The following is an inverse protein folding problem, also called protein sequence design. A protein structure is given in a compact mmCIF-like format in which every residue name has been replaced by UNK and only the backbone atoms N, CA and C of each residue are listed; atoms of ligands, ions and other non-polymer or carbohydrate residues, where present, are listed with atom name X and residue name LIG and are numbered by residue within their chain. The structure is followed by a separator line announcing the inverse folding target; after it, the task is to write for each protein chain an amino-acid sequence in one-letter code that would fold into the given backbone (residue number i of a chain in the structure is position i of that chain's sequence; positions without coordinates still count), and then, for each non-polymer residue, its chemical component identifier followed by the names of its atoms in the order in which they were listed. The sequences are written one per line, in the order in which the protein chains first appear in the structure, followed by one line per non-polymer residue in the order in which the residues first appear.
data_IF_169418729967
#
_entry.id   IF_169418729967
#
_cell.length_a   1.000
_cell.length_b   1.000
_cell.length_c   1.000
_cell.angle_alpha   90.00
_cell.angle_beta   90.00
_cell.angle_gamma   90.00
#
_symmetry.space_group_name_H-M   'P 1'
#
loop_
_entity.id
_entity.type
_entity.pdbx_description
1 polymer ?
#
# COMPACT_ATOMS: atom_id res chain seq x y z
N UNK A 1 -10.42 -0.85 -51.65
CA UNK A 1 -10.12 -1.26 -50.64
C UNK A 1 -10.88 0.05 -49.37
N UNK A 2 -12.11 -0.65 -48.82
CA UNK A 2 -12.64 0.40 -47.99
C UNK A 2 -11.82 0.01 -46.41
N UNK A 3 -11.25 1.71 -46.77
CA UNK A 3 -10.61 1.72 -44.90
C UNK A 3 -11.62 1.84 -43.74
N UNK A 4 -11.70 0.69 -43.23
CA UNK A 4 -12.24 0.83 -42.01
C UNK A 4 -12.22 1.63 -41.12
N UNK A 5 -13.47 2.04 -40.80
CA UNK A 5 -13.82 3.20 -39.59
C UNK A 5 -12.25 3.10 -38.68
N UNK A 6 -12.33 4.41 -38.06
CA UNK A 6 -11.17 4.10 -36.97
C UNK A 6 -11.62 3.55 -35.64
N UNK A 7 -11.03 2.26 -35.03
CA UNK A 7 -11.34 2.22 -34.07
C UNK A 7 -11.36 2.89 -32.86
N UNK A 8 -12.97 2.95 -32.47
CA UNK A 8 -12.90 3.65 -31.27
C UNK A 8 -13.02 3.64 -30.09
N UNK A 9 -12.18 3.73 -29.22
CA UNK A 9 -12.15 3.05 -27.75
C UNK A 9 -13.54 3.16 -26.96
N UNK A 10 -13.55 2.34 -26.00
CA UNK A 10 -14.72 2.89 -24.95
C UNK A 10 -14.48 4.16 -24.02
N UNK A 11 -15.43 5.15 -23.62
CA UNK A 11 -15.03 6.10 -22.76
C UNK A 11 -14.30 6.12 -21.40
N UNK A 12 -14.79 4.28 -20.94
CA UNK A 12 -14.19 4.43 -19.98
C UNK A 12 -12.53 3.34 -19.72
N UNK A 13 -12.68 3.65 -20.65
CA UNK A 13 -11.12 2.70 -21.40
C UNK A 13 -9.96 4.03 -21.35
N UNK A 14 -10.64 4.88 -21.27
CA UNK A 14 -10.26 6.49 -21.64
C UNK A 14 -9.80 6.77 -20.12
N UNK A 15 -11.52 7.01 -19.70
CA UNK A 15 -11.10 7.00 -18.08
C UNK A 15 -10.24 6.36 -17.22
N UNK A 16 -9.83 5.03 -17.64
CA UNK A 16 -9.04 4.34 -16.93
C UNK A 16 -7.72 5.04 -17.13
N UNK A 17 -7.28 5.45 -18.26
CA UNK A 17 -5.82 6.28 -18.65
C UNK A 17 -5.95 7.57 -18.47
N UNK A 18 -6.70 8.10 -17.91
CA UNK A 18 -7.17 9.39 -17.17
C UNK A 18 -6.57 9.26 -16.08
N UNK A 19 -7.10 8.37 -15.02
CA UNK A 19 -7.37 8.27 -13.49
C UNK A 19 -5.66 7.66 -13.63
N UNK A 20 -5.20 6.85 -14.29
CA UNK A 20 -3.69 6.48 -14.83
C UNK A 20 -2.62 7.59 -14.46
N UNK A 21 -2.67 8.74 -15.53
CA UNK A 21 -1.98 9.64 -15.76
C UNK A 21 -2.28 10.82 -14.50
N UNK A 22 -3.41 10.86 -13.96
CA UNK A 22 -3.62 11.40 -12.80
C UNK A 22 -3.07 11.21 -11.63
N UNK A 23 -3.06 9.71 -10.91
CA UNK A 23 -2.71 9.50 -9.90
C UNK A 23 -0.95 9.19 -10.37
N UNK A 24 -0.23 8.48 -11.20
CA UNK A 24 1.16 9.30 -11.24
C UNK A 24 1.83 10.23 -12.10
N UNK A 25 1.02 11.29 -12.40
CA UNK A 25 1.17 12.87 -12.72
C UNK A 25 2.48 12.37 -14.45
N UNK A 26 1.88 11.46 -14.90
CA UNK A 26 2.33 10.95 -16.64
C UNK A 26 2.29 11.97 -17.49
N UNK A 27 3.33 12.43 -18.11
CA UNK A 27 3.36 13.16 -19.44
C UNK A 27 2.58 12.39 -21.35
N UNK A 28 1.41 12.70 -20.87
CA UNK A 28 0.76 11.53 -22.22
C UNK A 28 1.49 11.12 -23.02
N UNK A 29 2.52 11.46 -23.09
CA UNK A 29 3.87 10.85 -23.96
C UNK A 29 4.34 9.07 -23.11
N UNK A 30 4.57 9.44 -22.00
CA UNK A 30 4.79 7.97 -20.54
C UNK A 30 3.97 7.13 -20.77
N UNK A 31 2.14 7.78 -20.44
CA UNK A 31 1.14 7.33 -20.42
C UNK A 31 0.76 6.24 -21.67
N UNK A 32 1.40 6.76 -22.94
CA UNK A 32 1.00 6.02 -23.92
C UNK A 32 2.47 4.62 -24.06
N UNK A 33 3.29 5.03 -23.98
CA UNK A 33 4.52 3.87 -23.47
C UNK A 33 4.29 2.73 -22.64
N UNK A 34 3.59 3.66 -21.70
CA UNK A 34 3.04 2.39 -20.52
C UNK A 34 1.68 1.68 -21.42
N UNK A 35 0.85 2.16 -22.03
CA UNK A 35 -0.53 1.46 -22.62
C UNK A 35 0.60 0.19 -23.65
N UNK A 36 1.27 0.83 -24.19
CA UNK A 36 1.90 0.06 -25.50
C UNK A 36 2.74 -1.35 -24.35
N UNK A 37 3.37 -1.03 -23.54
CA UNK A 37 3.92 -1.54 -22.56
C UNK A 37 3.22 -3.42 -22.21
N UNK A 38 1.95 -2.44 -22.12
CA UNK A 38 1.42 -3.71 -21.06
C UNK A 38 0.50 -4.77 -21.91
N UNK A 39 1.00 -4.92 -23.29
CA UNK A 39 0.71 -5.46 -24.29
C UNK A 39 0.96 -7.51 -24.04
N UNK A 40 -0.60 -7.71 -24.25
CA UNK A 40 -0.93 -8.90 -24.47
C UNK A 40 -2.90 -8.99 -24.75
N UNK A 41 -3.08 -8.02 -23.27
CA UNK A 41 -4.45 -7.45 -23.31
C UNK A 41 -5.10 -6.95 -24.04
N UNK A 42 -4.22 -6.03 -24.68
CA UNK A 42 -5.11 -4.32 -25.38
C UNK A 42 -5.19 -5.01 -26.96
N UNK A 43 -6.34 -3.96 -27.38
CA UNK A 43 -6.66 -4.17 -28.97
C UNK A 43 -5.22 -3.29 -29.74
N UNK A 44 -4.94 -4.47 -30.72
CA UNK A 44 -4.27 -4.30 -31.81
C UNK A 44 -3.23 -3.20 -32.33
N UNK A 45 -4.15 -1.91 -32.02
CA UNK A 45 -3.34 0.05 -32.35
C UNK A 45 -3.95 0.19 -30.77
N UNK A 46 -3.22 0.24 -29.82
CA UNK A 46 -3.25 1.30 -28.97
C UNK A 46 -3.65 2.62 -29.11
N UNK A 47 -4.52 3.74 -28.41
CA UNK A 47 -4.87 5.09 -28.85
C UNK A 47 -3.49 5.76 -28.34
N UNK A 48 -3.16 6.63 -29.27
CA UNK A 48 -2.18 7.25 -29.78
C UNK A 48 -1.80 8.41 -28.55
N UNK A 49 -1.20 9.42 -27.63
CA UNK A 49 -1.25 10.36 -26.83
C UNK A 49 -2.10 11.42 -27.27
N UNK A 50 -1.79 11.63 -28.73
CA UNK A 50 -2.85 12.74 -29.03
C UNK A 50 -4.37 12.51 -29.21
N UNK A 51 -4.99 10.59 -29.16
CA UNK A 51 -6.14 10.36 -29.21
C UNK A 51 -6.84 10.38 -27.59
N UNK A 52 -5.52 10.12 -26.43
CA UNK A 52 -6.00 9.95 -25.25
C UNK A 52 -5.81 12.15 -25.26
N UNK A 53 -5.48 12.32 -25.13
CA UNK A 53 -5.10 14.05 -24.66
C UNK A 53 -6.48 15.06 -25.22
N UNK A 54 -6.96 14.38 -26.55
CA UNK A 54 -8.52 15.22 -27.07
C UNK A 54 -9.57 14.65 -26.40
N UNK A 55 -9.41 13.14 -26.28
CA UNK A 55 -10.83 12.47 -25.55
C UNK A 55 -10.85 12.80 -23.79
N UNK A 56 -9.70 12.76 -23.14
CA UNK A 56 -9.55 13.12 -21.48
C UNK A 56 -10.03 14.39 -21.87
N UNK A 57 -9.41 15.36 -22.24
CA UNK A 57 -10.35 17.31 -22.44
C UNK A 57 -11.67 16.77 -22.93
N UNK A 58 -12.37 16.19 -23.60
CA UNK A 58 -13.78 16.25 -23.90
C UNK A 58 -14.30 15.53 -22.98
N UNK A 59 -13.98 14.62 -22.22
CA UNK A 59 -14.78 13.86 -21.18
C UNK A 59 -14.97 14.47 -20.03
N UNK A 60 -14.66 15.90 -19.44
CA UNK A 60 -14.93 17.02 -18.80
C UNK A 60 -14.69 16.33 -17.37
N UNK A 61 -13.45 15.38 -17.07
CA UNK A 61 -13.22 14.76 -15.82
C UNK A 61 -13.15 16.15 -14.58
N UNK A 62 -14.40 15.84 -14.06
CA UNK A 62 -14.08 17.09 -12.80
C UNK A 62 -13.50 16.58 -11.86
N UNK A 63 -12.20 16.30 -11.70
CA UNK A 63 -11.19 15.88 -10.61
C UNK A 63 -10.56 17.39 -10.25
N UNK A 64 -11.15 17.99 -9.09
CA UNK A 64 -10.78 19.02 -8.66
C UNK A 64 -9.12 19.20 -9.13
N UNK A 65 -9.12 20.82 -10.36
CA UNK A 65 -7.84 21.08 -10.48
C UNK A 65 -7.50 22.16 -9.62
N UNK A 66 -6.26 21.66 -8.93
CA UNK A 66 -5.35 22.20 -8.52
C UNK A 66 -4.34 23.04 -9.22
N UNK A 67 -4.52 24.01 -10.50
CA UNK A 67 -3.86 24.81 -11.02
C UNK A 67 -2.82 25.46 -10.47
N UNK A 68 -1.42 24.44 -10.72
CA UNK A 68 -0.06 25.82 -10.45
C UNK A 68 -0.05 25.59 -12.27
N UNK A 69 0.32 26.96 -12.53
CA UNK A 69 0.89 27.72 -13.43
C UNK A 69 2.13 26.61 -14.03
N UNK A 70 2.12 26.34 -15.23
CA UNK A 70 3.72 25.97 -15.87
C UNK A 70 3.83 27.26 -16.52
N UNK A 71 4.63 27.91 -16.17
CA UNK A 71 5.64 28.99 -16.46
C UNK A 71 6.50 28.16 -17.89
N UNK A 72 6.27 28.30 -19.00
CA UNK A 72 7.08 28.43 -20.44
C UNK A 72 8.35 28.29 -20.21
N UNK A 73 9.49 27.00 -19.96
CA UNK A 73 10.56 27.78 -20.55
C UNK A 73 10.86 26.75 -22.01
N UNK A 74 11.51 27.51 -22.86
CA UNK A 74 11.63 27.39 -24.37
C UNK A 74 12.97 26.76 -24.55
N UNK A 75 13.38 26.22 -25.72
CA UNK A 75 14.88 26.15 -26.77
C UNK A 75 15.23 24.95 -26.43
N UNK A 76 14.96 23.79 -27.06
CA UNK A 76 15.76 22.71 -27.67
C UNK A 76 17.24 23.07 -28.75
N UNK A 77 18.42 23.75 -27.29
CA UNK A 77 19.69 23.33 -28.53
C UNK A 77 19.98 22.02 -28.92
N UNK A 78 20.21 22.20 -30.03
CA UNK A 78 21.36 20.85 -30.49
C UNK A 78 22.64 21.00 -30.38
N UNK A 79 22.96 20.06 -29.37
CA UNK A 79 24.41 19.26 -30.24
C UNK A 79 25.09 17.95 -29.75
N UNK A 80 26.04 17.33 -30.73
CA UNK A 80 25.93 15.67 -31.23
C UNK A 80 26.33 15.05 -29.86
N UNK A 81 25.85 13.49 -29.87
CA UNK A 81 26.44 12.54 -29.75
C UNK A 81 27.76 12.28 -29.78
N UNK A 82 29.20 12.67 -29.51
CA UNK A 82 30.24 11.65 -30.27
C UNK A 82 30.56 10.48 -29.42
N UNK A 83 30.26 9.62 -29.61
CA UNK A 83 30.30 7.95 -29.29
C UNK A 83 32.20 7.69 -29.25
N UNK A 84 33.12 8.00 -28.32
CA UNK A 84 34.83 8.07 -28.86
C UNK A 84 34.72 6.20 -26.92
N UNK A 85 34.26 5.36 -27.69
CA UNK A 85 34.90 3.64 -27.44
C UNK A 85 36.17 3.90 -27.23
N UNK A 86 37.33 4.29 -26.32
CA UNK A 86 38.41 3.40 -25.93
C UNK A 86 38.49 3.16 -24.50
N UNK A 87 38.91 2.03 -24.42
CA UNK A 87 38.84 1.09 -23.55
C UNK A 87 40.70 1.90 -22.63
N UNK A 88 39.97 2.20 -21.40
CA UNK A 88 41.21 2.19 -20.67
C UNK A 88 40.72 1.69 -19.13
N UNK A 89 41.74 0.93 -18.47
CA UNK A 89 41.69 -0.18 -17.42
C UNK A 89 42.32 0.82 -16.07
N UNK A 90 41.02 1.42 -15.30
CA UNK A 90 40.96 1.66 -13.60
C UNK A 90 39.98 1.07 -13.22
N UNK A 91 40.20 1.30 -12.24
CA UNK A 91 39.55 0.01 -11.22
C UNK A 91 39.18 1.14 -10.29
N UNK A 92 37.68 2.01 -10.53
CA UNK A 92 37.00 2.86 -9.75
C UNK A 92 36.09 2.17 -9.07
N UNK A 93 35.47 1.97 -7.67
CA UNK A 93 34.54 1.64 -7.10
C UNK A 93 33.26 2.14 -7.62
N UNK A 94 31.98 1.02 -7.49
CA UNK A 94 31.07 1.36 -7.80
C UNK A 94 30.43 1.81 -6.36
N UNK A 95 30.65 3.18 -5.88
CA UNK A 95 30.14 3.78 -4.68
C UNK A 95 29.73 4.93 -4.91
N UNK A 96 28.15 4.62 -5.81
CA UNK A 96 27.50 6.05 -5.78
C UNK A 96 26.25 5.49 -4.20
N UNK A 97 26.87 5.84 -3.70
CA UNK A 97 25.77 5.67 -2.29
C UNK A 97 24.57 7.13 -2.03
N UNK A 98 23.88 6.83 -3.14
CA UNK A 98 23.04 8.55 -3.11
C UNK A 98 22.28 8.31 -1.51
N UNK A 99 22.82 8.84 -0.33
CA UNK A 99 21.73 9.03 0.64
C UNK A 99 20.88 9.51 0.72
N UNK A 100 19.33 8.77 0.26
CA UNK A 100 18.20 9.54 0.27
C UNK A 100 17.74 9.74 1.60
N UNK A 101 17.98 9.03 3.04
CA UNK A 101 17.36 9.81 3.86
C UNK A 101 18.61 9.65 5.05
N UNK A 102 18.24 10.64 5.96
CA UNK A 102 18.83 10.79 7.60
C UNK A 102 18.23 10.12 8.33
N UNK A 103 18.29 9.54 9.53
CA UNK A 103 16.95 9.63 10.37
C UNK A 103 18.11 9.30 11.59
N UNK A 104 17.09 10.64 12.18
CA UNK A 104 18.14 11.40 13.53
C UNK A 104 17.22 10.44 14.80
N UNK A 105 18.41 10.49 16.27
CA UNK A 105 17.26 10.58 17.47
C UNK A 105 16.35 11.37 17.95
N UNK A 106 15.77 11.90 17.51
CA UNK A 106 14.83 12.62 18.14
C UNK A 106 13.67 12.42 17.08
N UNK A 107 13.91 11.12 16.85
CA UNK A 107 12.54 10.42 15.38
C UNK A 107 12.14 11.37 14.11
N UNK A 108 12.57 12.40 13.83
CA UNK A 108 13.17 12.93 12.58
C UNK A 108 13.57 11.98 11.56
N UNK A 109 12.82 11.80 10.18
CA UNK A 109 13.17 11.03 9.19
C UNK A 109 13.90 12.62 8.22
N UNK A 110 15.04 12.69 7.67
CA UNK A 110 15.03 14.05 6.91
C UNK A 110 15.34 13.16 5.60
N UNK A 111 13.89 13.38 4.53
CA UNK A 111 14.45 12.99 3.02
C UNK A 111 14.52 13.55 1.84
N UNK A 112 15.36 13.10 1.13
CA UNK A 112 15.92 14.30 -0.22
C UNK A 112 15.24 13.57 -1.08
N UNK A 113 14.37 14.65 -1.69
CA UNK A 113 13.08 14.60 -2.61
C UNK A 113 13.53 14.56 -3.94
N UNK A 114 14.95 15.49 -4.29
CA UNK A 114 15.64 15.72 -5.77
C UNK A 114 15.57 14.47 -6.77
N UNK A 115 15.60 13.20 -6.16
CA UNK A 115 15.74 11.89 -7.28
C UNK A 115 14.16 11.51 -7.12
N UNK A 116 14.23 11.00 -8.22
CA UNK A 116 13.24 10.08 -8.36
C UNK A 116 12.68 8.66 -7.17
N UNK A 117 13.64 8.17 -7.11
CA UNK A 117 14.10 6.94 -5.49
C UNK A 117 13.27 7.83 -4.34
N UNK A 118 13.91 9.00 -3.98
CA UNK A 118 13.87 10.04 -3.06
C UNK A 118 11.89 10.28 -3.12
N UNK A 119 11.51 10.32 -4.09
CA UNK A 119 10.08 10.40 -4.22
C UNK A 119 9.17 9.45 -3.74
N UNK A 120 9.76 8.13 -4.70
CA UNK A 120 8.99 7.03 -4.39
C UNK A 120 8.94 6.67 -2.45
N UNK A 121 10.24 6.35 -2.07
CA UNK A 121 10.52 6.32 -0.98
C UNK A 121 9.61 7.86 0.30
N UNK A 122 9.14 8.70 -0.42
CA UNK A 122 8.13 9.74 0.03
C UNK A 122 6.84 9.33 0.51
N UNK A 123 6.49 8.08 -0.26
CA UNK A 123 5.19 7.40 -0.64
C UNK A 123 5.01 6.62 0.52
N UNK A 124 6.11 5.58 0.41
CA UNK A 124 6.32 5.00 1.51
C UNK A 124 6.64 5.46 2.62
N UNK A 125 7.23 6.73 3.16
CA UNK A 125 7.16 7.53 4.58
C UNK A 125 5.82 7.64 5.31
N UNK A 126 4.85 8.62 3.99
CA UNK A 126 3.99 8.87 4.51
C UNK A 126 2.65 7.77 5.06
N UNK A 127 2.95 6.88 4.74
CA UNK A 127 2.28 5.48 5.56
C UNK A 127 2.58 5.32 7.04
N UNK A 128 3.61 5.42 7.68
CA UNK A 128 4.14 5.34 8.74
C UNK A 128 4.38 6.46 9.51
N UNK A 129 4.87 7.43 8.66
CA UNK A 129 5.73 9.09 9.56
C UNK A 129 4.37 9.83 9.36
N UNK A 130 4.55 10.90 10.06
CA UNK A 130 3.85 12.33 9.93
C UNK A 130 4.81 13.32 8.80
N UNK A 131 4.13 13.67 8.06
CA UNK A 131 4.64 14.84 7.77
C UNK A 131 4.59 15.65 8.06
N UNK A 132 5.98 16.52 8.88
CA UNK A 132 6.27 17.82 9.41
C UNK A 132 5.90 18.91 8.31
N UNK A 133 6.90 19.15 7.64
CA UNK A 133 6.75 20.62 6.57
C UNK A 133 5.69 20.15 5.27
N UNK A 134 4.96 21.26 6.02
CA UNK A 134 4.00 21.71 4.68
C UNK A 134 4.21 22.36 3.16
N UNK A 135 5.49 22.35 3.24
CA UNK A 135 6.31 23.08 2.22
C UNK A 135 5.99 22.00 1.10
N UNK A 136 6.35 22.90 -0.30
CA UNK A 136 5.64 22.16 -1.78
C UNK A 136 6.71 21.41 -1.69
N UNK A 137 6.05 20.05 -2.19
CA UNK A 137 7.35 18.94 -2.17
C UNK A 137 8.21 18.95 -4.03
N UNK A 138 7.86 20.27 -4.44
CA UNK A 138 8.33 20.27 -5.92
C UNK A 138 9.27 21.60 -6.02
N UNK A 139 9.61 22.34 -5.05
CA UNK A 139 10.03 23.42 -4.08
C UNK A 139 11.63 23.10 -3.52
N UNK A 140 11.11 22.00 -2.23
CA UNK A 140 11.60 21.81 -1.14
C UNK A 140 12.88 20.77 -1.51
N UNK A 141 14.12 20.68 -1.68
CA UNK A 141 14.83 19.79 -1.58
C UNK A 141 15.03 18.31 -0.79
N UNK A 142 14.03 18.97 0.30
CA UNK A 142 14.12 18.10 1.60
C UNK A 142 12.92 18.48 2.47
N UNK A 143 12.36 17.07 2.53
CA UNK A 143 11.19 16.53 3.65
C UNK A 143 11.72 15.91 5.31
N UNK A 144 10.82 16.93 6.05
CA UNK A 144 11.02 16.38 7.58
C UNK A 144 9.85 15.40 7.83
N UNK A 145 9.83 14.37 8.14
CA UNK A 145 8.98 13.11 8.66
C UNK A 145 9.27 13.19 10.26
N UNK A 146 8.32 13.02 10.79
CA UNK A 146 8.25 12.58 12.24
C UNK A 146 7.94 11.24 12.42
N UNK A 147 8.51 10.19 12.67
CA UNK A 147 7.77 8.78 13.76
C UNK A 147 7.21 9.01 14.93
N UNK A 148 6.24 8.93 15.14
CA UNK A 148 5.54 8.67 16.24
C UNK A 148 4.83 7.41 16.38
N UNK A 149 4.72 7.01 17.44
CA UNK A 149 3.97 6.26 17.56
C UNK A 149 2.18 5.98 17.21
N UNK A 150 1.54 7.31 17.73
CA UNK A 150 0.49 6.84 16.54
C UNK A 150 0.41 6.81 14.79
N UNK A 151 1.77 7.38 14.65
CA UNK A 151 1.61 7.18 12.82
C UNK A 151 2.15 5.74 12.32
N UNK A 152 2.93 5.09 13.23
CA UNK A 152 3.27 3.85 13.07
C UNK A 152 2.50 2.65 13.49
N UNK A 153 1.30 3.36 14.61
CA UNK A 153 -0.02 1.97 15.12
C UNK A 153 -0.70 1.94 13.44
N UNK A 154 -0.70 3.46 13.19
CA UNK A 154 -1.97 3.66 12.14
C UNK A 154 -1.39 2.67 10.95
N UNK A 155 -0.25 2.77 10.47
CA UNK A 155 0.62 2.06 9.28
C UNK A 155 0.42 0.22 9.98
N UNK A 156 0.20 -0.26 11.05
CA UNK A 156 0.16 -1.70 10.99
C UNK A 156 -1.48 -2.16 11.38
N UNK A 157 -2.23 -1.29 11.31
CA UNK A 157 -3.31 -1.53 11.27
C UNK A 157 -3.95 -1.65 9.66
N UNK A 158 -3.30 -0.97 8.73
CA UNK A 158 -3.26 -1.22 7.38
C UNK A 158 -2.98 -2.44 7.15
N UNK A 159 -2.01 -3.34 7.85
CA UNK A 159 -1.34 -4.46 7.50
C UNK A 159 -0.35 -4.49 6.58
N UNK A 160 0.11 -3.53 6.34
CA UNK A 160 0.97 -3.65 4.69
C UNK A 160 2.22 -3.01 5.48
N UNK A 161 2.82 -2.95 6.60
CA UNK A 161 3.97 -2.99 7.50
C UNK A 161 3.71 -3.25 8.80
N UNK A 162 4.94 -3.99 8.93
CA UNK A 162 5.20 -5.11 10.61
C UNK A 162 6.75 -3.67 10.67
N UNK A 163 6.59 -3.83 12.05
CA UNK A 163 8.19 -3.02 12.50
C UNK A 163 9.23 -3.32 12.15
N UNK A 164 9.28 -4.56 11.39
CA UNK A 164 10.79 -5.52 10.87
C UNK A 164 10.90 -4.59 9.29
N UNK A 165 9.97 -4.73 8.98
CA UNK A 165 9.69 -4.23 7.43
C UNK A 165 10.35 -2.43 7.71
N UNK A 166 9.60 -2.04 8.47
CA UNK A 166 9.75 -0.54 8.60
C UNK A 166 11.31 0.11 9.17
N UNK A 167 11.78 -0.87 9.89
CA UNK A 167 13.72 -1.32 10.02
C UNK A 167 14.34 -1.37 9.03
N UNK A 168 13.59 -2.56 8.26
CA UNK A 168 14.62 -2.63 6.87
C UNK A 168 14.38 -1.79 6.14
N UNK A 169 13.56 -1.23 5.64
CA UNK A 169 13.20 0.18 4.84
C UNK A 169 14.13 0.94 5.10
N UNK A 170 13.99 1.59 6.51
CA UNK A 170 14.87 2.55 7.00
C UNK A 170 16.26 2.23 7.14
N UNK A 171 16.66 1.23 7.70
CA UNK A 171 18.47 0.72 7.69
C UNK A 171 19.02 0.72 6.15
N UNK A 172 17.66 0.05 4.79
CA UNK A 172 18.88 -0.04 3.68
C UNK A 172 18.48 1.38 2.90
N UNK A 173 17.86 2.71 3.46
CA UNK A 173 17.94 3.70 3.06
C UNK A 173 18.37 4.60 3.68
N UNK A 174 18.88 4.58 4.99
CA UNK A 174 19.95 5.92 5.58
C UNK A 174 20.89 5.60 5.80
N UNK A 175 21.78 6.43 5.36
CA UNK A 175 23.31 6.91 5.53
C UNK A 175 23.56 8.29 5.96
N UNK A 176 24.64 8.76 6.71
CA UNK A 176 25.94 7.88 6.72
C UNK A 176 25.76 6.64 8.38
N UNK A 177 24.75 6.16 9.06
CA UNK A 177 24.69 5.68 10.24
C UNK A 177 23.65 4.41 9.74
N UNK A 178 23.23 3.66 10.07
CA UNK A 178 22.24 3.02 10.20
C UNK A 178 21.19 3.50 11.62
N UNK A 179 20.18 3.33 11.50
CA UNK A 179 18.91 3.97 12.13
C UNK A 179 19.29 4.35 13.85
N UNK A 180 19.71 5.32 14.08
CA UNK A 180 20.03 4.81 16.04
C UNK A 180 19.16 4.07 16.70
N UNK A 181 19.81 3.84 17.41
CA UNK A 181 19.23 2.68 18.23
C UNK A 181 18.28 2.61 19.01
N UNK A 182 18.08 3.94 19.67
CA UNK A 182 16.80 4.28 20.31
C UNK A 182 15.68 3.93 19.88
N UNK A 183 16.14 4.42 18.14
CA UNK A 183 14.84 4.47 17.28
C UNK A 183 14.63 3.17 17.35
N UNK A 184 15.15 2.16 16.92
CA UNK A 184 15.21 0.78 16.68
C UNK A 184 14.23 0.08 18.05
N UNK A 185 14.78 -0.03 19.25
CA UNK A 185 14.26 0.20 20.48
C UNK A 185 12.78 0.40 20.28
N UNK A 186 12.39 1.65 20.11
CA UNK A 186 11.20 2.22 20.43
C UNK A 186 10.51 1.30 19.04
N UNK A 187 10.84 1.23 18.00
CA UNK A 187 9.61 0.89 16.95
C UNK A 187 9.84 -0.81 17.27
N UNK A 188 10.72 -1.79 17.81
CA UNK A 188 10.27 -2.65 18.03
C UNK A 188 9.39 -2.57 19.60
N UNK A 189 9.46 -1.99 20.19
CA UNK A 189 8.49 -2.63 21.58
C UNK A 189 7.16 -1.75 20.89
N UNK A 190 7.08 -0.48 20.12
CA UNK A 190 5.52 -0.32 19.70
C UNK A 190 5.17 -1.34 18.79
N UNK A 191 5.80 -1.85 17.58
CA UNK A 191 5.62 -3.67 17.15
C UNK A 191 4.92 -4.64 17.93
N UNK A 192 6.35 -5.03 18.98
CA UNK A 192 5.65 -5.76 19.84
C UNK A 192 4.61 -6.42 20.72
N UNK A 193 4.03 -4.80 21.59
CA UNK A 193 3.20 -4.19 22.29
C UNK A 193 2.00 -4.07 21.16
N UNK A 194 2.03 -3.98 19.64
CA UNK A 194 0.63 -3.71 18.79
C UNK A 194 0.70 -5.29 18.60
N UNK A 195 -0.98 -5.78 18.65
CA UNK A 195 -1.39 -7.43 18.49
C UNK A 195 -1.18 -7.60 19.83
N UNK A 196 -0.53 -7.91 20.76
CA UNK A 196 -0.38 -8.39 22.12
C UNK A 196 -2.66 -8.53 22.44
N UNK A 197 -3.31 -7.50 21.91
CA UNK A 197 -4.68 -7.26 22.43
C UNK A 197 -5.45 -7.34 21.39
N UNK A 198 -5.98 -8.63 21.27
CA UNK A 198 -7.25 -9.01 19.39
C UNK A 198 -8.45 -8.69 20.46
N UNK A 199 -9.26 -7.65 19.98
CA UNK A 199 -10.47 -7.88 20.27
C UNK A 199 -10.81 -8.77 18.92
N UNK A 200 -11.86 -9.96 19.23
CA UNK A 200 -12.57 -10.72 18.50
C UNK A 200 -14.18 -10.68 19.02
N UNK A 201 -14.87 -11.15 18.04
CA UNK A 201 -16.05 -11.36 18.32
C UNK A 201 -16.51 -12.82 17.94
N UNK A 202 -16.89 -13.23 19.18
CA UNK A 202 -16.86 -15.04 19.62
C UNK A 202 -18.43 -15.41 19.05
N UNK A 203 -18.72 -16.31 18.53
CA UNK A 203 -20.32 -16.96 19.07
C UNK A 203 -19.95 -18.19 20.24
N UNK A 204 -20.78 -17.92 20.69
CA UNK A 204 -20.69 -18.65 22.52
C UNK A 204 -22.40 -19.13 23.06
N UNK A 205 -21.75 -20.46 23.18
CA UNK A 205 -23.14 -21.59 23.38
C UNK A 205 -23.09 -21.45 24.72
N UNK A 206 -24.07 -20.63 26.03
CA UNK A 206 -24.45 -20.82 27.31
C UNK A 206 -25.49 -21.51 27.80
N UNK A 207 -24.88 -22.46 28.35
CA UNK A 207 -25.61 -24.23 28.97
C UNK A 207 -26.10 -23.66 30.15
N UNK A 208 -27.25 -23.92 30.23
CA UNK A 208 -28.34 -23.76 31.72
C UNK A 208 -27.08 -24.26 32.68
N UNK A 209 -26.70 -26.10 32.67
CA UNK A 209 -26.05 -26.96 33.33
C UNK A 209 -24.84 -27.57 32.70
N UNK A 210 -23.83 -27.67 33.42
CA UNK A 210 -22.46 -28.70 33.35
C UNK A 210 -22.76 -29.51 32.67
N UNK A 211 -23.67 -30.35 32.81
CA UNK A 211 -24.03 -31.63 32.24
C UNK A 211 -24.66 -31.75 31.02
N UNK A 212 -24.93 -30.74 30.45
CA UNK A 212 -25.44 -30.30 29.35
C UNK A 212 -24.43 -30.00 28.58
N UNK A 213 -23.80 -29.02 28.69
CA UNK A 213 -22.10 -28.49 28.00
C UNK A 213 -21.55 -29.68 27.87
N UNK A 214 -21.17 -31.00 28.88
CA UNK A 214 -20.48 -31.61 28.40
C UNK A 214 -21.82 -33.00 27.62
N UNK A 215 -22.70 -33.03 27.76
CA UNK A 215 -23.54 -33.95 26.27
C UNK A 215 -22.95 -33.19 25.12
N UNK A 216 -22.91 -31.85 25.04
CA UNK A 216 -23.46 -31.02 23.95
C UNK A 216 -21.34 -31.31 23.18
N UNK A 217 -20.41 -31.61 24.36
CA UNK A 217 -19.22 -32.00 23.87
C UNK A 217 -19.17 -32.96 23.76
N UNK A 218 -19.97 -34.14 23.65
CA UNK A 218 -19.73 -35.83 23.69
C UNK A 218 -20.50 -35.87 22.13
N UNK A 219 -21.55 -34.84 21.47
CA UNK A 219 -21.88 -35.31 20.46
C UNK A 219 -20.92 -34.96 19.08
N UNK A 220 -20.83 -35.67 18.22
CA UNK A 220 -19.53 -36.26 17.36
C UNK A 220 -19.72 -34.90 16.06
N UNK A 221 -21.14 -34.16 16.28
CA UNK A 221 -21.50 -33.12 14.90
C UNK A 221 -21.10 -31.88 16.03
N UNK A 222 -21.51 -31.46 16.84
CA UNK A 222 -21.22 -30.27 17.64
C UNK A 222 -19.69 -29.99 17.80
N UNK A 223 -19.27 -31.23 18.55
CA UNK A 223 -17.85 -31.32 18.79
C UNK A 223 -16.85 -30.84 17.49
N UNK A 224 -16.97 -31.04 16.59
CA UNK A 224 -16.26 -30.28 14.70
C UNK A 224 -16.64 -28.82 14.93
N UNK A 225 -17.80 -28.26 15.92
CA UNK A 225 -17.72 -26.84 15.31
C UNK A 225 -17.36 -25.78 16.71
N UNK A 226 -17.16 -26.90 17.70
CA UNK A 226 -16.19 -26.16 19.08
C UNK A 226 -14.83 -26.01 18.59
N UNK A 227 -14.77 -24.48 19.40
CA UNK A 227 -13.27 -24.11 18.79
C UNK A 227 -12.54 -24.58 20.73
N UNK A 228 -13.14 -23.74 21.73
CA UNK A 228 -12.86 -23.73 23.20
C UNK A 228 -13.25 -24.25 24.17
N UNK A 229 -13.69 -24.55 24.88
CA UNK A 229 -14.41 -24.35 26.27
C UNK A 229 -13.92 -23.37 27.44
N UNK A 230 -14.63 -22.46 27.42
CA UNK A 230 -14.31 -20.79 28.11
C UNK A 230 -14.40 -21.29 29.38
N UNK A 231 -15.73 -22.13 30.01
CA UNK A 231 -15.75 -22.06 31.22
C UNK A 231 -16.69 -23.55 31.93
N UNK A 232 -17.40 -23.61 33.17
CA UNK A 232 -17.81 -24.86 33.29
C UNK A 232 -19.33 -24.98 32.16
N UNK A 233 -19.94 -24.21 31.79
CA UNK A 233 -21.52 -24.10 31.26
C UNK A 233 -21.30 -23.20 30.12
N UNK A 234 -19.86 -22.95 29.33
CA UNK A 234 -19.74 -21.73 28.70
C UNK A 234 -18.87 -22.31 27.38
N UNK A 235 -19.50 -22.38 25.90
CA UNK A 235 -18.66 -23.11 25.08
C UNK A 235 -18.70 -22.27 23.91
N UNK A 236 -17.11 -21.48 23.42
CA UNK A 236 -17.06 -21.39 21.95
C UNK A 236 -17.32 -21.78 21.07
N UNK A 237 -17.61 -21.74 20.03
CA UNK A 237 -17.97 -22.35 18.64
C UNK A 237 -18.06 -21.30 17.61
N UNK A 238 -17.47 -21.99 16.28
CA UNK A 238 -16.68 -21.70 15.23
C UNK A 238 -17.74 -20.27 14.73
N UNK A 239 -17.24 -19.47 14.32
CA UNK A 239 -18.06 -18.74 13.10
C UNK A 239 -18.76 -19.21 12.17
N UNK A 240 -19.85 -19.08 11.92
CA UNK A 240 -20.92 -19.49 10.85
C UNK A 240 -21.69 -21.24 11.13
N UNK A 241 -21.38 -21.44 12.33
CA UNK A 241 -21.77 -23.05 12.59
C UNK A 241 -23.25 -22.91 13.08
N UNK A 242 -23.75 -21.49 13.74
CA UNK A 242 -24.74 -21.43 14.34
C UNK A 242 -26.00 -22.19 13.76
N UNK A 243 -26.46 -21.96 12.87
CA UNK A 243 -27.39 -22.98 11.85
C UNK A 243 -27.35 -24.25 11.85
N UNK A 244 -26.38 -25.16 12.21
CA UNK A 244 -25.73 -26.43 12.27
C UNK A 244 -26.11 -26.67 13.81
N UNK A 245 -25.55 -26.09 14.81
CA UNK A 245 -25.93 -26.26 16.29
C UNK A 245 -27.10 -26.15 16.50
N UNK A 246 -27.83 -25.51 16.15
CA UNK A 246 -29.03 -25.22 16.53
C UNK A 246 -30.13 -26.35 15.71
N UNK A 247 -30.15 -26.99 14.37
CA UNK A 247 -30.84 -27.88 13.81
C UNK A 247 -29.99 -29.03 14.68
N UNK A 248 -28.93 -29.33 15.56
CA UNK A 248 -28.73 -30.48 15.89
C UNK A 248 -29.18 -30.53 17.46
N UNK A 249 -28.96 -29.36 17.91
CA UNK A 249 -29.65 -29.36 19.45
C UNK A 249 -31.01 -29.51 19.14
N UNK A 250 -32.09 -29.34 18.15
CA UNK A 250 -33.42 -29.27 18.28
C UNK A 250 -33.74 -30.93 18.06
N UNK A 251 -32.49 -31.64 16.78
CA UNK A 251 -32.39 -33.37 17.32
C UNK A 251 -32.43 -33.87 18.15
N UNK A 252 -31.63 -33.19 19.14
CA UNK A 252 -31.39 -33.48 20.81
C UNK A 252 -32.55 -33.73 21.86
N UNK A 253 -33.49 -32.38 21.21
CA UNK A 253 -34.68 -32.26 22.06
C UNK A 253 -33.53 -30.85 23.02
N UNK A 254 -33.20 -30.21 23.17
CA UNK A 254 -32.80 -28.58 23.16
C UNK A 254 -33.07 -27.62 22.59
N UNK A 255 -33.97 -27.22 22.78
CA UNK A 255 -34.50 -25.25 22.59
C UNK A 255 -33.59 -24.33 23.07
N UNK A 256 -32.81 -23.54 22.21
CA UNK A 256 -31.92 -22.64 22.32
C UNK A 256 -32.66 -20.99 22.01
N UNK A 257 -32.67 -20.71 23.42
CA UNK A 257 -32.99 -19.51 23.50
C UNK A 257 -32.24 -18.39 22.73
N UNK A 258 -32.64 -17.82 21.21
CA UNK A 258 -31.88 -17.32 20.84
C UNK A 258 -31.59 -15.46 21.42
#
# INVERSE_FOLDING_TARGET
GKKGKPFTFPDSFILVIGYIRYSFHLPYRQTEGIIQATGKRLPANPPIYGQICKRINKLNIDIKRDKRELVSVGRWGKTPLSIDVQSDSLRLSKTTSNSLITVTPNFEVILQTQSSEGRSLAFHLREFCNLQNKLNPNVDPVQIFSLTKESVVRSFRTGNYTWQKIVSLLTDTAYPSSIPENVKHELREWGEKYGEIKIKTIDVLDCKDEIIAETLLNDPVIRKQIITRVGKTTIEIKSGSRSQILSRCDKLGYFIKT
#
